data_IF_905864595216
#
_entry.id   IF_905864595216
#
_cell.length_a   1.000
_cell.length_b   1.000
_cell.length_c   1.000
_cell.angle_alpha   90.00
_cell.angle_beta   90.00
_cell.angle_gamma   90.00
#
_symmetry.space_group_name_H-M   'P 1'
#
loop_
_entity.id
_entity.type
_entity.pdbx_description
1 polymer ?
#
# COMPACT_ATOMS: atom_id res chain seq x y z
N UNK A 1 -33.34 -37.77 52.35
CA UNK A 1 -33.23 -36.36 52.73
C UNK A 1 -32.48 -36.15 50.53
N UNK A 2 -33.69 -36.54 50.16
CA UNK A 2 -34.03 -35.37 49.15
C UNK A 2 -32.78 -35.23 47.71
N UNK A 3 -33.14 -35.95 46.93
CA UNK A 3 -34.28 -35.58 45.62
C UNK A 3 -33.65 -34.04 45.04
N UNK A 4 -33.87 -33.66 43.68
CA UNK A 4 -33.34 -32.90 42.94
C UNK A 4 -32.25 -31.99 42.45
N UNK A 5 -32.07 -31.54 40.99
CA UNK A 5 -32.45 -31.96 39.64
C UNK A 5 -31.66 -30.65 38.71
N UNK A 6 -31.43 -31.00 37.22
CA UNK A 6 -30.86 -30.36 36.90
C UNK A 6 -30.32 -29.25 36.51
N UNK A 7 -29.56 -28.47 35.98
CA UNK A 7 -29.46 -27.31 35.16
C UNK A 7 -28.08 -27.53 33.95
N UNK A 8 -29.15 -27.62 32.92
CA UNK A 8 -28.39 -27.32 31.56
C UNK A 8 -28.00 -26.14 31.36
N UNK A 9 -27.03 -25.32 30.94
CA UNK A 9 -26.47 -24.08 31.02
C UNK A 9 -25.93 -24.37 29.67
N UNK A 10 -26.27 -23.61 28.32
CA UNK A 10 -25.91 -23.45 26.76
C UNK A 10 -24.46 -22.15 27.19
N UNK A 11 -23.02 -22.82 27.24
CA UNK A 11 -22.20 -21.53 26.91
C UNK A 11 -21.86 -20.97 25.13
N UNK A 12 -22.45 -20.49 24.87
CA UNK A 12 -22.22 -20.02 23.40
C UNK A 12 -20.62 -19.91 23.08
N UNK A 13 -20.41 -20.45 22.00
CA UNK A 13 -19.55 -20.27 21.96
C UNK A 13 -19.01 -19.61 20.79
N UNK A 14 -18.03 -18.03 21.24
CA UNK A 14 -18.00 -16.66 21.03
C UNK A 14 -16.83 -17.46 19.76
N UNK A 15 -16.87 -16.79 19.13
CA UNK A 15 -16.18 -16.91 17.63
C UNK A 15 -15.09 -15.94 17.86
N UNK A 16 -14.11 -16.07 18.69
CA UNK A 16 -12.54 -15.56 18.19
C UNK A 16 -12.07 -16.13 18.25
N UNK A 17 -11.73 -16.17 16.33
CA UNK A 17 -11.26 -17.13 15.53
C UNK A 17 -9.32 -15.94 15.55
N UNK A 18 -8.23 -16.11 16.06
CA UNK A 18 -7.55 -15.54 16.81
C UNK A 18 -6.38 -15.56 15.55
N UNK A 19 -6.79 -14.35 14.78
CA UNK A 19 -5.61 -13.76 14.11
C UNK A 19 -4.33 -13.21 14.23
N UNK A 20 -3.52 -13.71 14.09
CA UNK A 20 -1.94 -13.48 14.17
C UNK A 20 -1.63 -12.91 15.72
N UNK A 21 -0.86 -13.69 16.74
CA UNK A 21 -0.30 -13.24 17.36
C UNK A 21 1.20 -14.06 17.39
N UNK A 22 1.97 -13.15 16.69
CA UNK A 22 3.14 -13.45 16.47
C UNK A 22 3.98 -11.70 15.48
N UNK A 23 3.96 -11.23 16.57
CA UNK A 23 4.74 -10.04 16.36
C UNK A 23 5.81 -9.59 17.35
N UNK A 24 7.17 -10.15 16.97
CA UNK A 24 8.01 -9.70 18.11
C UNK A 24 7.91 -8.58 18.62
N UNK A 25 8.30 -8.39 19.52
CA UNK A 25 8.18 -7.36 20.39
C UNK A 25 9.03 -5.98 19.98
N UNK A 26 8.94 -4.93 19.66
CA UNK A 26 9.57 -3.41 19.79
C UNK A 26 8.44 -2.31 19.96
N UNK A 27 8.55 -1.77 20.63
CA UNK A 27 8.73 -0.27 21.33
C UNK A 27 8.05 0.96 20.57
N UNK A 28 6.55 1.13 21.16
CA UNK A 28 5.39 2.01 21.02
C UNK A 28 6.75 3.51 20.89
N UNK A 29 6.71 4.22 19.54
CA UNK A 29 6.62 5.51 19.82
C UNK A 29 5.70 6.10 18.72
N UNK A 30 4.76 7.17 18.97
CA UNK A 30 4.06 8.29 18.79
C UNK A 30 4.38 8.78 17.22
N UNK A 31 3.16 8.11 16.59
CA UNK A 31 2.24 8.72 15.38
C UNK A 31 0.95 8.32 14.70
N UNK A 32 -0.42 8.70 15.50
CA UNK A 32 -1.14 7.88 15.47
C UNK A 32 -2.51 8.07 14.16
N UNK A 33 -2.31 9.29 13.86
CA UNK A 33 -3.22 10.03 12.93
C UNK A 33 -2.90 9.83 11.50
N UNK A 34 -1.84 10.00 11.46
CA UNK A 34 -1.41 10.01 9.84
C UNK A 34 -1.71 8.07 8.77
N UNK A 35 -1.41 7.36 9.68
CA UNK A 35 -1.66 6.14 9.70
C UNK A 35 -3.15 5.05 8.69
N UNK A 36 -4.03 6.16 9.65
CA UNK A 36 -5.04 5.66 9.09
C UNK A 36 -5.76 6.26 7.48
N UNK A 37 -4.79 7.92 7.32
CA UNK A 37 -5.44 7.99 6.20
C UNK A 37 -5.08 7.16 5.21
N UNK A 38 -4.28 7.05 5.04
CA UNK A 38 -3.29 6.41 3.82
C UNK A 38 -3.82 4.86 3.81
N UNK A 39 -4.53 4.24 4.42
CA UNK A 39 -4.74 3.25 4.63
C UNK A 39 -6.31 3.29 4.11
N UNK A 40 -6.70 4.16 4.27
CA UNK A 40 -8.22 4.54 3.52
C UNK A 40 -8.40 4.46 2.71
N UNK A 41 -7.58 5.45 2.26
CA UNK A 41 -6.78 5.87 0.78
C UNK A 41 -6.40 5.08 -0.32
N UNK A 42 -6.05 3.96 0.09
CA UNK A 42 -5.73 2.72 -0.27
C UNK A 42 -6.92 1.78 -0.47
N UNK A 43 -7.44 1.28 0.25
CA UNK A 43 -8.51 0.55 -0.20
C UNK A 43 -9.48 1.06 -0.55
N UNK A 44 -9.70 2.65 -1.03
CA UNK A 44 -10.76 3.37 -2.05
C UNK A 44 -10.29 2.53 -3.19
N UNK A 45 -8.64 2.99 -3.59
CA UNK A 45 -8.45 2.60 -4.78
C UNK A 45 -8.51 1.13 -4.76
N UNK A 46 -8.05 0.08 -4.37
CA UNK A 46 -8.39 -1.46 -3.97
C UNK A 46 -9.74 -1.78 -4.46
N UNK A 47 -10.96 -1.01 -3.85
CA UNK A 47 -12.06 -1.35 -4.27
C UNK A 47 -13.38 -1.02 -5.44
N UNK A 48 -12.09 0.66 -5.67
CA UNK A 48 -12.29 0.63 -7.05
C UNK A 48 -12.20 0.06 -7.91
N UNK A 49 -10.62 -1.08 -7.78
CA UNK A 49 -10.19 -1.61 -9.01
C UNK A 49 -10.97 -3.42 -8.74
N UNK A 50 -11.20 -3.50 -7.67
CA UNK A 50 -12.23 -4.83 -7.30
C UNK A 50 -13.62 -4.94 -8.40
N UNK A 51 -14.73 -3.43 -8.63
CA UNK A 51 -15.38 -3.25 -9.21
C UNK A 51 -14.94 -3.53 -10.68
N UNK A 52 -14.27 -3.13 -11.24
CA UNK A 52 -13.93 -3.13 -12.69
C UNK A 52 -13.60 -4.90 -13.27
N UNK A 53 -13.55 -5.84 -12.25
CA UNK A 53 -13.20 -7.36 -12.89
C UNK A 53 -14.40 -7.90 -12.97
N UNK A 54 -14.04 -8.93 -14.17
CA UNK A 54 -15.26 -9.68 -14.13
C UNK A 54 -15.69 -10.74 -13.19
N UNK A 55 -14.87 -11.19 -12.55
CA UNK A 55 -14.84 -12.12 -11.81
C UNK A 55 -13.86 -11.96 -10.31
N UNK A 56 -14.76 -10.96 -9.50
CA UNK A 56 -13.71 -10.36 -8.37
C UNK A 56 -13.16 -10.93 -7.10
N UNK A 57 -14.03 -11.91 -7.00
CA UNK A 57 -13.58 -13.19 -5.77
C UNK A 57 -12.65 -14.31 -6.29
N UNK A 58 -12.61 -14.17 -7.49
CA UNK A 58 -11.69 -15.49 -7.62
C UNK A 58 -10.29 -14.69 -7.78
N UNK A 59 -10.25 -13.30 -8.19
CA UNK A 59 -9.14 -12.73 -8.68
C UNK A 59 -8.26 -12.45 -6.86
N UNK A 60 -9.37 -11.52 -6.17
CA UNK A 60 -9.25 -11.05 -5.04
C UNK A 60 -10.10 -11.44 -3.74
N UNK A 61 -9.41 -12.56 -2.85
CA UNK A 61 -10.32 -12.97 -2.27
C UNK A 61 -10.83 -12.16 -0.67
N UNK A 62 -11.79 -12.20 -0.37
CA UNK A 62 -12.15 -11.59 0.73
C UNK A 62 -11.99 -12.37 1.68
N UNK A 63 -12.16 -12.33 3.20
CA UNK A 63 -12.47 -12.64 4.24
C UNK A 63 -13.14 -13.57 4.42
N UNK A 64 -14.82 -13.29 3.66
CA UNK A 64 -15.70 -14.07 3.90
C UNK A 64 -15.73 -15.09 2.43
N UNK A 65 -14.84 -15.08 1.68
CA UNK A 65 -14.62 -16.10 0.47
C UNK A 65 -13.40 -16.91 1.31
N UNK A 66 -12.47 -16.46 1.66
CA UNK A 66 -11.25 -17.21 2.73
C UNK A 66 -11.78 -18.40 3.61
N UNK A 67 -13.05 -17.62 4.00
CA UNK A 67 -13.44 -18.96 5.54
C UNK A 67 -14.47 -20.13 4.38
N UNK A 68 -14.87 -19.48 3.68
CA UNK A 68 -15.87 -20.52 2.66
C UNK A 68 -15.19 -21.72 2.64
N UNK A 69 -13.69 -21.06 2.01
CA UNK A 69 -12.52 -21.97 1.24
C UNK A 69 -11.88 -23.09 2.34
N UNK A 70 -11.77 -22.60 3.76
CA UNK A 70 -11.38 -23.22 4.61
C UNK A 70 -12.19 -24.06 4.87
N UNK A 71 -13.38 -23.78 5.35
CA UNK A 71 -15.07 -24.78 5.47
C UNK A 71 -14.63 -26.13 4.34
N UNK A 72 -14.58 -25.41 3.20
CA UNK A 72 -14.46 -26.50 2.29
C UNK A 72 -13.21 -27.37 2.41
N UNK A 73 -12.41 -27.45 2.73
CA UNK A 73 -11.07 -27.61 2.72
C UNK A 73 -11.14 -28.78 3.85
N UNK A 74 -11.51 -28.36 5.01
CA UNK A 74 -11.62 -29.24 6.33
C UNK A 74 -12.50 -29.99 6.56
N UNK A 75 -14.08 -30.37 5.60
CA UNK A 75 -14.95 -31.33 5.36
C UNK A 75 -14.47 -32.49 4.65
N UNK A 76 -14.16 -33.66 5.82
CA UNK A 76 -13.67 -34.88 4.96
C UNK A 76 -15.10 -35.27 3.91
N UNK A 77 -14.69 -35.74 2.85
CA UNK A 77 -15.06 -36.39 2.04
C UNK A 77 -16.20 -36.92 2.04
N UNK A 78 -17.49 -36.78 3.44
CA UNK A 78 -18.91 -37.68 3.56
C UNK A 78 -19.44 -37.11 2.65
N UNK A 79 -19.67 -38.38 1.88
CA UNK A 79 -21.24 -37.99 0.52
C UNK A 79 -22.36 -37.60 1.04
N UNK A 80 -22.56 -36.35 2.04
CA UNK A 80 -23.72 -35.55 1.82
C UNK A 80 -23.33 -34.23 1.80
N UNK A 81 -24.29 -34.00 0.79
CA UNK A 81 -24.72 -32.75 0.03
C UNK A 81 -24.88 -31.51 0.88
N UNK A 82 -23.25 -31.09 0.57
CA UNK A 82 -22.68 -29.69 1.74
C UNK A 82 -23.85 -28.51 1.21
N UNK A 83 -24.80 -28.08 0.36
CA UNK A 83 -25.16 -27.61 -0.47
C UNK A 83 -24.41 -26.43 -1.42
N UNK A 84 -23.04 -27.04 -1.16
CA UNK A 84 -22.01 -25.77 -2.19
C UNK A 84 -21.73 -26.39 -3.60
N UNK A 85 -21.32 -25.72 -4.47
CA UNK A 85 -21.56 -25.86 -5.99
C UNK A 85 -20.01 -27.14 -5.94
N UNK A 86 -20.31 -28.32 -6.80
CA UNK A 86 -19.13 -29.11 -7.05
C UNK A 86 -18.04 -29.13 -8.03
N UNK A 87 -18.29 -27.59 -8.69
CA UNK A 87 -17.39 -27.17 -9.28
C UNK A 87 -16.17 -26.39 -8.24
N UNK A 88 -16.74 -25.66 -7.17
CA UNK A 88 -15.94 -24.64 -6.61
C UNK A 88 -15.36 -25.78 -5.41
N UNK A 89 -16.04 -26.57 -5.42
CA UNK A 89 -15.01 -27.63 -4.07
C UNK A 89 -13.77 -28.34 -5.00
N UNK A 90 -14.01 -29.00 -6.51
CA UNK A 90 -12.98 -29.28 -7.03
C UNK A 90 -11.98 -27.92 -7.42
N UNK A 91 -12.56 -26.86 -7.44
CA UNK A 91 -11.22 -25.57 -7.81
C UNK A 91 -10.52 -25.63 -6.56
N UNK A 92 -11.29 -25.79 -5.33
CA UNK A 92 -10.75 -25.45 -4.03
C UNK A 92 -9.51 -26.52 -3.82
N UNK A 93 -10.25 -27.81 -3.90
CA UNK A 93 -9.05 -29.14 -3.97
C UNK A 93 -8.31 -29.09 -4.47
N UNK A 94 -8.07 -28.22 -5.83
CA UNK A 94 -7.12 -28.37 -6.90
C UNK A 94 -6.12 -27.30 -6.32
N UNK A 95 -6.71 -26.03 -5.86
CA UNK A 95 -5.74 -24.91 -5.84
C UNK A 95 -4.75 -24.46 -4.29
N UNK A 96 -5.49 -25.44 -3.22
CA UNK A 96 -5.51 -24.44 -1.95
C UNK A 96 -5.40 -25.85 -1.50
N UNK A 97 -4.38 -25.72 -0.26
CA UNK A 97 -4.18 -26.48 1.22
C UNK A 97 -4.71 -25.73 2.54
N UNK A 98 -4.76 -26.72 3.48
CA UNK A 98 -4.62 -25.86 4.92
C UNK A 98 -3.11 -26.46 5.86
N UNK A 99 -2.74 -25.33 5.64
CA UNK A 99 -1.57 -25.87 7.01
C UNK A 99 -2.06 -25.68 8.27
N UNK A 100 -1.45 -25.67 9.44
CA UNK A 100 -1.69 -25.77 10.58
C UNK A 100 -0.06 -25.12 11.37
N UNK A 101 -0.29 -23.89 11.50
CA UNK A 101 0.79 -22.98 12.47
C UNK A 101 0.07 -22.19 13.92
N UNK A 102 0.79 -22.94 14.57
CA UNK A 102 0.83 -22.66 15.92
C UNK A 102 -0.69 -22.75 16.41
N UNK A 103 -1.03 -24.00 15.79
CA UNK A 103 -2.89 -24.21 16.14
C UNK A 103 -4.02 -23.36 15.38
N UNK A 104 -3.24 -22.33 13.87
CA UNK A 104 -4.18 -21.32 13.32
C UNK A 104 -4.36 -21.99 11.86
N UNK A 105 -5.70 -22.54 11.40
CA UNK A 105 -5.64 -22.85 10.36
C UNK A 105 -5.29 -21.72 9.04
N UNK A 106 -3.43 -21.88 8.36
CA UNK A 106 -3.49 -21.30 7.27
C UNK A 106 -4.09 -21.72 6.03
N UNK A 107 -4.51 -20.67 4.75
CA UNK A 107 -5.15 -21.03 3.32
C UNK A 107 -3.33 -20.81 2.53
N UNK A 108 -2.71 -21.91 2.02
CA UNK A 108 -1.75 -21.98 0.96
C UNK A 108 -2.11 -22.50 0.21
N UNK A 109 -0.94 -22.10 -0.87
CA UNK A 109 -0.77 -22.81 -2.18
C UNK A 109 -1.02 -24.34 -2.35
N UNK A 110 -1.42 -25.03 -3.28
CA UNK A 110 -0.76 -26.69 -3.75
C UNK A 110 0.47 -26.41 -4.05
N UNK A 111 0.54 -25.71 -4.79
CA UNK A 111 1.67 -26.37 -5.70
C UNK A 111 2.94 -25.41 -5.39
N UNK A 112 2.65 -23.97 -4.33
CA UNK A 112 4.39 -23.64 -4.49
C UNK A 112 4.29 -23.15 -2.69
N UNK A 113 3.45 -23.71 -1.54
CA UNK A 113 3.04 -23.47 -0.40
C UNK A 113 3.15 -22.00 -0.27
N UNK A 114 2.78 -21.32 -1.03
CA UNK A 114 2.96 -19.86 -0.71
C UNK A 114 1.66 -18.95 0.17
N UNK A 115 1.36 -18.41 1.05
CA UNK A 115 0.28 -18.57 1.83
C UNK A 115 -0.96 -17.37 0.90
N UNK A 116 -1.89 -17.74 1.31
CA UNK A 116 -3.24 -16.51 0.39
C UNK A 116 -3.39 -15.53 0.84
N UNK A 117 -3.43 -14.36 0.37
CA UNK A 117 -3.63 -12.98 1.08
C UNK A 117 -4.92 -12.42 0.90
N UNK A 118 -5.73 -11.76 2.08
CA UNK A 118 -6.83 -11.90 2.54
C UNK A 118 -7.05 -10.26 2.12
N UNK A 119 -8.01 -9.65 1.36
CA UNK A 119 -8.42 -8.02 1.12
C UNK A 119 -7.93 -6.78 2.41
N UNK A 120 -8.60 -7.69 3.31
CA UNK A 120 -8.33 -6.34 4.36
C UNK A 120 -6.90 -6.78 4.98
N UNK A 121 -6.12 -7.96 4.43
CA UNK A 121 -5.11 -7.74 4.96
C UNK A 121 -3.88 -7.35 4.05
N UNK A 122 -3.58 -6.72 2.66
CA UNK A 122 -3.08 -6.01 2.09
C UNK A 122 -2.43 -4.81 2.08
N UNK A 123 -3.09 -4.11 3.26
CA UNK A 123 -2.49 -2.79 3.81
C UNK A 123 -1.12 -3.29 4.46
N UNK A 124 -1.45 -3.85 5.38
CA UNK A 124 -0.74 -4.25 6.74
C UNK A 124 0.69 -5.24 5.96
N UNK A 125 0.09 -6.00 5.13
CA UNK A 125 1.07 -6.70 4.57
C UNK A 125 2.03 -6.14 3.52
N UNK A 126 1.66 -5.07 2.95
CA UNK A 126 2.31 -4.28 2.10
C UNK A 126 3.12 -3.02 2.86
N UNK A 127 2.36 -2.60 3.70
CA UNK A 127 3.61 -1.90 4.60
C UNK A 127 4.72 -2.80 5.04
N UNK A 128 3.84 -3.67 6.12
CA UNK A 128 5.27 -4.47 6.39
C UNK A 128 6.94 -4.54 5.41
N UNK A 129 6.64 -5.47 4.31
CA UNK A 129 7.33 -5.64 3.46
C UNK A 129 7.84 -4.32 2.70
N UNK A 130 7.30 -3.43 2.62
CA UNK A 130 7.88 -2.09 2.18
C UNK A 130 8.61 -1.55 3.43
N UNK A 131 8.39 -1.44 4.20
CA UNK A 131 9.37 -0.91 5.70
C UNK A 131 10.29 -2.40 5.37
N UNK A 132 10.56 -3.41 5.51
CA UNK A 132 11.65 -4.66 5.24
C UNK A 132 12.74 -3.99 4.46
N UNK A 133 11.48 -3.58 3.44
CA UNK A 133 12.59 -3.93 2.10
C UNK A 133 13.61 -2.15 2.20
N UNK A 134 13.32 -1.23 3.31
CA UNK A 134 13.57 -0.36 3.20
C UNK A 134 13.11 0.88 1.99
N UNK A 135 11.45 0.67 2.11
CA UNK A 135 11.03 1.78 1.20
C UNK A 135 11.71 1.50 -0.12
N UNK A 136 11.64 0.00 -0.40
CA UNK A 136 11.54 -0.60 -1.34
C UNK A 136 10.70 0.00 -3.03
N UNK A 137 11.22 0.12 -4.09
CA UNK A 137 10.19 0.02 -5.29
C UNK A 137 9.45 -0.87 -5.47
N UNK A 138 8.68 -0.64 -6.72
CA UNK A 138 7.78 -2.03 -7.23
C UNK A 138 8.13 -3.50 -7.02
N UNK A 139 9.59 -3.16 -7.97
CA UNK A 139 10.09 -5.12 -8.31
C UNK A 139 10.46 -5.78 -7.57
N UNK A 140 11.08 -4.63 -6.22
CA UNK A 140 11.93 -5.04 -5.00
C UNK A 140 10.68 -5.63 -3.89
N UNK A 141 9.49 -4.65 -3.65
CA UNK A 141 8.69 -5.31 -3.10
C UNK A 141 7.80 -6.66 -3.65
N UNK A 142 7.80 -6.67 -5.10
CA UNK A 142 7.35 -7.71 -5.58
C UNK A 142 7.81 -9.00 -5.02
N UNK A 143 9.32 -8.82 -5.52
CA UNK A 143 10.02 -9.74 -4.72
C UNK A 143 9.72 -10.63 -4.02
N UNK A 144 10.00 -9.42 -2.80
CA UNK A 144 9.86 -10.20 -1.67
C UNK A 144 8.38 -10.83 -1.04
N UNK A 145 7.44 -10.29 -1.91
CA UNK A 145 5.81 -10.24 -1.67
C UNK A 145 5.70 -11.80 -1.96
N UNK A 146 6.23 -12.32 -3.14
CA UNK A 146 6.25 -13.36 -3.83
C UNK A 146 6.79 -14.08 -3.14
N UNK A 147 8.41 -14.43 -2.29
CA UNK A 147 8.94 -15.43 -1.81
C UNK A 147 7.76 -16.09 -0.77
N UNK A 148 6.73 -15.23 -0.22
CA UNK A 148 5.72 -15.63 1.30
C UNK A 148 4.23 -15.82 0.89
N UNK A 149 4.29 -14.78 0.15
CA UNK A 149 2.71 -14.84 -0.40
C UNK A 149 2.25 -14.90 -1.57
N UNK A 150 1.16 -14.80 -1.95
CA UNK A 150 0.12 -15.47 -3.28
C UNK A 150 -1.02 -14.26 -3.32
N UNK A 151 -1.58 -14.13 -4.57
CA UNK A 151 -3.18 -13.97 -4.60
C UNK A 151 -3.26 -12.32 -4.25
N UNK A 152 -2.05 -11.44 -4.44
CA UNK A 152 -2.33 -9.73 -4.98
C UNK A 152 -1.90 -9.79 -6.40
N UNK A 153 -3.02 -9.03 -6.97
CA UNK A 153 -2.38 -8.19 -7.91
C UNK A 153 -1.59 -7.32 -7.96
N UNK A 154 -1.09 -6.95 -8.58
CA UNK A 154 0.66 -6.67 -9.17
C UNK A 154 -0.14 -5.07 -9.31
N UNK A 155 -1.01 -4.54 -9.40
CA UNK A 155 -2.41 -3.23 -9.49
C UNK A 155 -1.74 -2.54 -7.92
N UNK A 156 -2.15 -3.59 -6.71
CA UNK A 156 -1.78 -3.18 -5.87
C UNK A 156 -0.94 -2.98 -4.99
N UNK A 157 0.41 -3.64 -5.13
CA UNK A 157 1.50 -2.55 -5.01
C UNK A 157 2.04 -1.53 -6.16
N UNK A 158 1.62 -1.18 -7.08
CA UNK A 158 1.56 0.19 -7.56
C UNK A 158 0.51 1.20 -7.06
N UNK A 159 -0.88 0.89 -6.07
CA UNK A 159 -1.34 1.74 -6.11
C UNK A 159 -0.63 1.84 -4.24
N UNK A 160 -0.26 1.53 -3.58
CA UNK A 160 0.09 1.13 -2.37
C UNK A 160 1.45 1.78 -2.09
N UNK A 161 2.42 1.90 -3.21
CA UNK A 161 3.34 2.84 -3.33
C UNK A 161 3.46 4.41 -3.53
N UNK A 162 1.47 4.42 -4.51
CA UNK A 162 1.83 5.80 -4.74
C UNK A 162 1.09 6.63 -3.06
N UNK A 163 0.77 5.46 -2.15
CA UNK A 163 -0.08 6.17 -1.06
C UNK A 163 0.92 6.38 -0.30
N UNK A 164 1.80 6.06 0.31
CA UNK A 164 3.20 5.96 1.32
C UNK A 164 3.92 7.15 1.24
N UNK A 165 3.35 8.01 1.75
CA UNK A 165 4.17 9.48 2.34
C UNK A 165 5.13 10.05 2.60
N UNK A 166 6.76 8.90 2.88
CA UNK A 166 7.51 9.30 3.05
C UNK A 166 8.83 8.65 1.66
N UNK A 167 7.48 8.29 0.74
CA UNK A 167 8.08 8.07 -0.72
C UNK A 167 7.59 8.71 -1.79
N UNK A 168 6.85 9.44 -1.43
CA UNK A 168 6.21 10.98 -2.39
C UNK A 168 6.60 12.14 -1.62
N UNK A 169 6.94 12.36 -0.79
CA UNK A 169 8.30 13.60 -0.02
C UNK A 169 9.04 13.08 -0.66
N UNK A 170 9.98 12.15 -1.04
CA UNK A 170 11.42 11.95 -1.54
C UNK A 170 11.44 12.10 -3.10
N UNK A 171 10.22 11.43 -3.80
CA UNK A 171 9.97 11.94 -5.31
C UNK A 171 10.47 12.88 -6.02
N UNK A 172 11.93 13.15 -6.20
CA UNK A 172 12.28 14.29 -7.19
C UNK A 172 10.84 14.61 -9.19
N UNK A 173 10.78 15.69 -8.65
CA UNK A 173 9.54 16.36 -9.83
C UNK A 173 10.64 15.72 -10.80
N UNK A 174 10.11 15.03 -11.69
CA UNK A 174 10.90 14.32 -12.54
C UNK A 174 11.00 15.20 -14.01
N UNK A 175 10.07 16.36 -13.83
CA UNK A 175 9.72 17.03 -14.99
C UNK A 175 9.80 18.09 -14.48
N UNK A 176 11.17 19.25 -14.28
CA UNK A 176 11.33 20.56 -13.71
C UNK A 176 10.47 20.97 -15.19
N UNK A 177 9.18 21.78 -15.23
CA UNK A 177 8.60 22.78 -16.24
C UNK A 177 9.69 23.26 -17.08
N UNK A 178 9.90 22.72 -18.27
CA UNK A 178 11.13 23.77 -18.55
C UNK A 178 10.43 24.66 -19.50
N UNK A 179 11.56 25.99 -18.61
CA UNK A 179 10.91 27.24 -18.63
C UNK A 179 11.23 27.66 -19.89
N UNK A 180 10.18 27.58 -20.71
CA UNK A 180 10.40 28.04 -22.20
C UNK A 180 11.07 29.46 -22.02
N UNK A 181 12.10 29.80 -22.93
CA UNK A 181 13.10 30.43 -23.05
C UNK A 181 12.10 32.24 -23.14
N UNK A 182 12.73 32.73 -22.40
CA UNK A 182 11.98 34.25 -22.19
C UNK A 182 12.52 34.97 -23.47
N UNK A 183 11.13 35.30 -24.43
CA UNK A 183 11.48 35.79 -26.27
C UNK A 183 11.26 37.85 -25.39
N UNK A 184 12.00 38.57 -26.06
CA UNK A 184 11.39 39.46 -26.33
C UNK A 184 11.50 40.34 -27.40
N UNK A 185 10.39 41.22 -27.89
CA UNK A 185 10.01 41.25 -29.39
C UNK A 185 10.44 42.75 -29.80
N UNK A 186 10.86 43.74 -28.59
CA UNK A 186 11.53 44.31 -29.23
C UNK A 186 12.05 45.40 -27.84
N UNK A 187 13.19 46.86 -28.71
CA UNK A 187 13.49 47.14 -27.49
C UNK A 187 12.79 47.71 -25.95
N UNK A 188 13.29 47.28 -24.52
CA UNK A 188 12.47 48.03 -23.56
C UNK A 188 11.38 47.02 -23.27
N UNK A 189 11.08 46.57 -24.34
CA UNK A 189 9.79 45.63 -23.92
C UNK A 189 9.45 44.57 -23.05
N UNK A 190 11.18 43.50 -22.17
CA UNK A 190 10.90 43.37 -21.24
C UNK A 190 12.86 43.42 -20.42
N UNK A 191 12.62 43.77 -19.14
CA UNK A 191 13.98 44.03 -18.43
C UNK A 191 14.03 43.00 -17.68
N UNK A 192 15.69 42.07 -17.29
CA UNK A 192 15.90 41.52 -15.91
C UNK A 192 16.67 42.33 -15.34
N UNK A 193 15.66 42.29 -14.31
CA UNK A 193 16.58 43.21 -12.95
C UNK A 193 17.17 42.40 -12.15
N UNK A 194 18.76 42.46 -11.55
CA UNK A 194 18.88 41.88 -10.63
C UNK A 194 20.31 42.56 -9.59
N UNK A 195 19.72 41.63 -8.23
CA UNK A 195 21.01 42.88 -7.47
C UNK A 195 22.12 41.77 -7.12
N UNK A 196 23.39 42.57 -7.50
CA UNK A 196 24.74 41.78 -7.15
C UNK A 196 25.21 42.34 -5.84
N UNK A 197 25.21 41.09 -5.20
CA UNK A 197 25.88 41.65 -3.54
C UNK A 197 27.24 41.95 -3.25
N UNK A 198 27.50 42.77 -3.07
CA UNK A 198 29.00 43.36 -3.06
C UNK A 198 29.39 43.59 -1.52
N UNK A 199 27.94 43.10 -0.42
CA UNK A 199 28.65 43.12 1.13
C UNK A 199 29.95 43.08 1.61
N UNK A 200 30.37 42.04 0.79
CA UNK A 200 31.81 41.25 1.32
C UNK A 200 32.88 42.67 1.02
N UNK A 201 32.76 43.03 0.25
CA UNK A 201 33.50 44.52 -0.34
C UNK A 201 32.68 45.88 -0.84
N UNK A 202 32.32 46.20 -0.06
CA UNK A 202 31.16 47.34 -0.26
C UNK A 202 32.33 48.86 -0.86
N UNK A 203 31.76 49.62 -1.61
CA UNK A 203 32.79 50.73 -1.97
C UNK A 203 31.53 52.20 -1.09
N UNK A 204 32.06 52.41 0.02
CA UNK A 204 31.49 53.45 0.66
C UNK A 204 30.07 52.54 1.62
N UNK A 205 29.23 53.46 1.42
CA UNK A 205 27.57 53.13 1.69
C UNK A 205 27.05 52.32 0.77
N UNK A 206 27.52 51.87 -0.88
CA UNK A 206 27.10 50.99 -1.52
C UNK A 206 27.30 49.47 -1.47
N UNK A 207 26.21 48.96 -1.30
CA UNK A 207 26.81 47.13 -0.56
C UNK A 207 26.12 46.57 -1.85
N UNK A 208 25.26 46.81 -2.81
CA UNK A 208 24.91 46.10 -4.30
C UNK A 208 24.86 46.69 -5.30
N UNK A 209 25.13 46.18 -6.24
CA UNK A 209 24.88 46.67 -7.59
C UNK A 209 23.35 46.17 -8.26
N UNK A 210 22.89 47.24 -8.35
CA UNK A 210 21.36 47.37 -9.60
C UNK A 210 21.96 47.12 -11.12
N UNK A 211 21.77 45.46 -11.57
CA UNK A 211 21.87 45.50 -13.07
C UNK A 211 20.86 45.01 -13.80
N UNK A 212 20.48 45.97 -14.68
CA UNK A 212 18.98 45.83 -15.13
C UNK A 212 19.76 46.07 -16.79
N UNK A 213 19.28 44.69 -17.41
CA UNK A 213 19.33 44.20 -19.03
C UNK A 213 18.34 43.96 -19.62
N UNK A 214 18.48 44.67 -20.75
CA UNK A 214 17.23 44.52 -21.66
C UNK A 214 17.39 43.14 -22.29
N UNK A 215 15.98 42.51 -22.02
CA UNK A 215 16.17 40.83 -22.90
C UNK A 215 16.24 41.11 -24.58
N UNK A 216 16.00 42.11 -25.18
CA UNK A 216 15.68 41.96 -26.84
C UNK A 216 17.29 42.80 -27.36
N UNK A 217 17.49 43.94 -26.97
CA UNK A 217 18.96 44.36 -27.67
C UNK A 217 20.18 43.95 -26.29
N UNK A 218 20.37 43.13 -25.38
CA UNK A 218 21.08 43.00 -24.67
C UNK A 218 21.76 43.77 -23.76
N UNK A 219 21.63 45.52 -24.40
CA UNK A 219 22.00 46.51 -23.63
C UNK A 219 21.98 46.38 -21.78
N UNK A 220 23.07 46.83 -21.04
CA UNK A 220 22.95 46.33 -19.67
C UNK A 220 23.08 47.98 -19.10
N UNK A 221 22.73 48.36 -17.70
CA UNK A 221 22.91 49.18 -16.89
C UNK A 221 23.35 48.71 -15.55
N UNK A 222 24.41 49.36 -14.89
CA UNK A 222 24.67 48.95 -13.30
C UNK A 222 24.95 49.94 -12.85
N UNK A 223 23.92 49.94 -11.73
CA UNK A 223 23.74 51.09 -11.16
C UNK A 223 24.58 51.05 -9.91
#
# INVERSE_FOLDING_TARGET
>A
MSMESNLLANIIIDGNHSIMKDVDEVVVSDSNDYSCKEEETFYSKVYAYKEKLKNPEKVMISLSFYDKIIVVLQKPNDGKKTGIDAKFHCWCKKHFKIDITSGSHILCLLKDGRRVVVIESYYTILKNIHEKTGHGGRDKMRYEFNQHYYWLPSQMIDCFLQCCISCQVRKSIKNPVVSTAIISIGFMTRLQMDLIDLRTRPDKDFQWILHCRDHYSKYSWAF
#
